data_IF_046151834525
#
_entry.id   IF_046151834525
#
_cell.length_a   1.000
_cell.length_b   1.000
_cell.length_c   1.000
_cell.angle_alpha   90.00
_cell.angle_beta   90.00
_cell.angle_gamma   90.00
#
_symmetry.space_group_name_H-M   'P 1'
#
loop_
_entity.id
_entity.type
_entity.pdbx_description
1 polymer ?
#
# COMPACT_ATOMS: atom_id res chain seq x y z
N UNK A 1 5.99 16.86 17.66
CA UNK A 1 4.38 15.79 17.62
C UNK A 1 4.47 15.73 16.37
N UNK A 2 5.20 14.87 15.55
CA UNK A 2 4.90 14.75 14.01
C UNK A 2 3.38 13.60 13.97
N UNK A 3 2.09 13.92 14.23
CA UNK A 3 1.09 13.50 13.99
C UNK A 3 0.84 13.88 12.51
N UNK A 4 0.83 12.60 11.61
CA UNK A 4 0.87 12.06 10.48
C UNK A 4 -0.73 12.59 9.92
N UNK A 5 -0.90 13.81 9.26
CA UNK A 5 -2.06 13.85 9.73
C UNK A 5 -2.93 13.20 8.97
N UNK A 6 -3.90 12.61 8.49
CA UNK A 6 -5.03 11.56 7.94
C UNK A 6 -6.72 12.13 7.61
N UNK A 7 -6.63 11.91 6.09
CA UNK A 7 -8.20 12.26 5.52
C UNK A 7 -8.73 11.22 5.97
N UNK A 8 -9.30 11.10 7.20
CA UNK A 8 -10.41 10.00 7.67
C UNK A 8 -11.64 9.75 6.56
N UNK A 9 -11.73 10.45 6.10
CA UNK A 9 -13.29 9.85 5.03
C UNK A 9 -12.66 9.44 3.72
N UNK A 10 -11.26 9.43 3.23
CA UNK A 10 -11.05 8.51 2.50
C UNK A 10 -10.45 7.36 3.13
N UNK A 11 -9.63 7.35 4.17
CA UNK A 11 -9.43 6.23 5.12
C UNK A 11 -10.42 5.12 5.27
N UNK A 12 -12.06 5.57 5.72
CA UNK A 12 -13.14 4.53 5.70
C UNK A 12 -13.09 4.03 4.79
N UNK A 13 -13.16 5.16 3.64
CA UNK A 13 -13.30 3.99 2.14
C UNK A 13 -12.20 3.34 1.47
N UNK A 14 -11.01 3.59 2.29
CA UNK A 14 -9.75 2.46 1.88
C UNK A 14 -10.22 1.05 2.59
N UNK A 15 -10.42 1.37 3.96
CA UNK A 15 -11.11 0.16 4.48
C UNK A 15 -12.17 -0.27 4.08
N UNK A 16 -13.36 -0.17 3.88
CA UNK A 16 -14.60 -0.46 3.15
C UNK A 16 -14.12 -1.32 1.90
N UNK A 17 -13.39 -0.68 1.32
CA UNK A 17 -12.68 -1.17 -0.41
C UNK A 17 -11.90 -2.50 0.20
N UNK A 18 -10.87 -2.26 1.03
CA UNK A 18 -9.91 -3.44 1.17
C UNK A 18 -10.72 -4.93 1.67
N UNK A 19 -12.32 -4.26 2.66
CA UNK A 19 -12.92 -5.33 3.33
C UNK A 19 -13.37 -6.08 2.23
N UNK A 20 -13.85 -5.51 1.17
CA UNK A 20 -14.93 -5.87 -0.43
C UNK A 20 -14.00 -6.82 -0.70
N UNK A 21 -12.69 -6.37 -1.28
CA UNK A 21 -11.66 -6.74 -1.97
C UNK A 21 -11.18 -8.47 -1.04
N UNK A 22 -10.72 -8.38 0.18
CA UNK A 22 -11.18 -9.66 0.70
C UNK A 22 -11.88 -10.82 0.41
N UNK A 23 -13.42 -9.96 0.78
CA UNK A 23 -14.53 -10.86 1.01
C UNK A 23 -14.51 -11.20 -0.71
N UNK A 24 -14.42 -10.52 -1.47
CA UNK A 24 -14.30 -11.24 -3.24
C UNK A 24 -13.07 -12.40 -3.27
N UNK A 25 -12.12 -12.26 -2.91
CA UNK A 25 -11.32 -13.02 -2.75
C UNK A 25 -11.18 -14.21 -2.50
N UNK A 26 -11.83 -14.36 -1.06
CA UNK A 26 -12.51 -15.63 -0.49
C UNK A 26 -13.88 -16.05 -0.41
N UNK A 27 -14.86 -15.80 -1.14
CA UNK A 27 -16.35 -15.70 -1.47
C UNK A 27 -16.35 -17.15 -2.13
N UNK A 28 -17.74 -18.17 -1.39
CA UNK A 28 -17.53 -19.14 -2.00
C UNK A 28 -18.62 -19.05 -3.10
N UNK A 29 -19.82 -17.83 -3.19
CA UNK A 29 -20.60 -17.86 -4.29
C UNK A 29 -20.06 -18.17 -5.85
N UNK A 30 -20.92 -18.66 -6.50
CA UNK A 30 -20.70 -18.99 -7.48
C UNK A 30 -20.87 -18.04 -8.79
N UNK A 31 -21.82 -17.18 -8.45
CA UNK A 31 -22.32 -16.28 -9.40
C UNK A 31 -20.90 -15.10 -9.27
N UNK A 32 -20.93 -14.66 -8.14
CA UNK A 32 -19.79 -13.75 -7.93
C UNK A 32 -18.56 -13.96 -8.61
N UNK A 33 -18.16 -15.79 -7.68
CA UNK A 33 -16.72 -16.31 -8.38
C UNK A 33 -16.22 -16.01 -9.75
N UNK A 34 -17.55 -16.59 -10.69
CA UNK A 34 -17.66 -16.55 -12.27
C UNK A 34 -17.00 -15.05 -12.58
N UNK A 35 -17.96 -13.94 -12.14
CA UNK A 35 -17.21 -12.16 -12.63
C UNK A 35 -16.16 -12.71 -12.24
N UNK A 36 -15.41 -12.60 -11.09
CA UNK A 36 -14.53 -12.48 -10.87
C UNK A 36 -13.34 -13.50 -11.71
N UNK A 37 -13.29 -14.45 -11.74
CA UNK A 37 -12.62 -15.55 -12.65
C UNK A 37 -12.59 -15.32 -14.11
N UNK A 38 -13.60 -14.59 -14.88
CA UNK A 38 -13.59 -14.32 -16.07
C UNK A 38 -12.89 -13.03 -16.38
N UNK A 39 -12.60 -12.00 -15.49
CA UNK A 39 -12.34 -10.66 -15.35
C UNK A 39 -10.89 -10.47 -14.15
N UNK A 40 -10.00 -11.70 -13.95
CA UNK A 40 -9.25 -12.10 -12.51
C UNK A 40 -8.12 -10.75 -12.78
N UNK A 41 -7.44 -10.51 -13.78
CA UNK A 41 -6.12 -10.04 -14.14
C UNK A 41 -6.85 -8.17 -14.29
N UNK A 42 -8.28 -8.59 -14.36
CA UNK A 42 -8.82 -6.74 -14.57
C UNK A 42 -9.73 -6.43 -12.90
N UNK A 43 -10.18 -7.37 -12.14
CA UNK A 43 -10.08 -7.38 -10.71
C UNK A 43 -8.88 -6.79 -10.14
N UNK A 44 -8.22 -7.17 -10.06
CA UNK A 44 -6.24 -7.29 -9.22
C UNK A 44 -6.15 -6.00 -9.79
N UNK A 45 -6.07 -5.62 -11.23
CA UNK A 45 -5.72 -3.87 -11.67
C UNK A 45 -6.55 -3.00 -10.76
N UNK A 46 -7.53 -3.25 -10.79
CA UNK A 46 -9.07 -2.00 -10.26
C UNK A 46 -8.91 -2.18 -8.84
N UNK A 47 -8.79 -2.88 -8.33
CA UNK A 47 -8.75 -2.89 -6.51
C UNK A 47 -7.20 -2.79 -6.24
N UNK A 48 -6.26 -2.68 -6.64
CA UNK A 48 -5.24 -1.94 -6.33
C UNK A 48 -4.90 -0.62 -7.00
N UNK A 49 -5.62 -0.40 -7.55
CA UNK A 49 -5.55 1.26 -8.60
C UNK A 49 -6.46 1.93 -7.16
N UNK A 50 -7.74 1.17 -6.65
CA UNK A 50 -8.55 2.14 -6.29
C UNK A 50 -8.30 2.36 -4.58
N UNK A 51 -7.63 1.18 -4.37
CA UNK A 51 -6.83 0.83 -2.50
C UNK A 51 -5.70 1.81 -2.63
N UNK A 52 -4.74 1.79 -3.73
CA UNK A 52 -3.15 3.19 -3.96
C UNK A 52 -4.20 4.47 -3.70
N UNK A 53 -5.27 4.61 -4.56
CA UNK A 53 -5.58 6.10 -4.99
C UNK A 53 -5.95 6.54 -3.94
N UNK A 54 -6.78 5.41 -2.95
CA UNK A 54 -7.58 6.17 -2.07
C UNK A 54 -6.58 6.28 -0.48
N UNK A 55 -5.24 5.18 -0.78
CA UNK A 55 -4.39 5.67 0.15
C UNK A 55 -3.62 6.94 0.00
N UNK A 56 -3.18 7.07 -1.22
CA UNK A 56 -2.72 8.51 -1.38
C UNK A 56 -2.79 9.52 -1.18
N UNK A 57 -4.79 9.53 -1.04
CA UNK A 57 -5.27 10.54 -0.55
C UNK A 57 -5.59 10.89 0.60
N UNK A 58 -5.44 9.66 1.34
CA UNK A 58 -5.57 9.66 2.89
C UNK A 58 -4.22 10.01 3.30
N UNK A 59 -2.94 10.40 3.23
CA UNK A 59 -1.90 11.30 3.49
C UNK A 59 -1.58 12.66 3.09
N UNK A 60 -2.06 13.24 4.28
CA UNK A 60 -2.19 14.64 4.11
C UNK A 60 -0.81 15.41 3.71
N UNK A 61 0.75 14.82 4.35
CA UNK A 61 2.08 15.46 3.81
C UNK A 61 2.50 15.15 2.99
N UNK A 62 3.35 15.84 2.16
CA UNK A 62 3.56 15.77 0.96
C UNK A 62 5.22 14.62 1.56
N UNK A 63 5.38 15.47 2.11
CA UNK A 63 7.15 14.50 2.55
C UNK A 63 6.51 13.98 4.18
N UNK A 64 7.39 12.93 4.10
CA UNK A 64 7.13 12.34 5.81
C UNK A 64 8.68 12.03 6.43
N UNK A 65 8.79 12.51 7.39
CA UNK A 65 9.95 12.71 8.26
C UNK A 65 10.03 10.76 8.77
N UNK A 66 11.63 10.87 8.34
CA UNK A 66 11.68 9.29 8.63
C UNK A 66 11.58 8.53 9.92
N UNK A 67 12.02 10.23 10.82
CA UNK A 67 11.60 9.55 12.36
C UNK A 67 10.31 9.65 12.75
N UNK A 68 8.83 10.14 12.32
CA UNK A 68 7.86 9.26 12.35
C UNK A 68 7.32 8.10 11.96
N UNK A 69 8.30 7.36 10.92
CA UNK A 69 8.29 6.07 10.36
C UNK A 69 8.67 4.99 11.72
N UNK A 70 10.00 5.42 11.54
CA UNK A 70 11.12 4.23 12.33
C UNK A 70 11.88 4.74 13.43
N UNK A 71 11.29 5.92 14.12
CA UNK A 71 11.45 5.97 15.37
C UNK A 71 10.50 5.34 16.34
N UNK A 72 9.68 4.89 15.99
CA UNK A 72 8.97 3.98 16.45
C UNK A 72 9.76 2.38 17.14
N UNK A 73 9.99 2.04 15.84
CA UNK A 73 10.86 0.52 15.80
C UNK A 73 12.05 0.68 16.63
N UNK A 74 12.12 0.70 17.75
CA UNK A 74 13.35 0.69 18.53
C UNK A 74 14.55 0.26 17.42
N UNK A 75 14.87 -1.22 17.13
CA UNK A 75 16.40 -1.62 16.11
C UNK A 75 16.65 -0.60 15.34
N UNK A 76 15.46 -0.25 14.46
CA UNK A 76 15.93 0.80 12.92
C UNK A 76 16.11 2.41 13.55
N UNK A 77 16.04 2.60 15.07
CA UNK A 77 16.22 3.68 15.67
C UNK A 77 17.77 4.12 15.53
N UNK A 78 18.81 3.10 15.60
CA UNK A 78 20.18 3.04 16.14
C UNK A 78 20.27 3.01 14.50
N UNK A 79 20.18 2.62 13.12
CA UNK A 79 20.80 2.68 12.40
C UNK A 79 20.27 4.47 11.78
N UNK A 80 19.69 4.80 11.97
CA UNK A 80 19.39 6.93 11.40
C UNK A 80 19.90 7.51 13.03
N UNK A 81 20.57 6.96 14.07
CA UNK A 81 21.68 7.47 15.04
C UNK A 81 22.82 7.05 14.89
N UNK A 82 23.33 6.10 13.84
CA UNK A 82 24.72 5.87 14.18
C UNK A 82 25.54 6.78 12.67
N UNK A 83 24.62 7.77 12.04
CA UNK A 83 25.24 8.95 11.19
C UNK A 83 25.52 10.00 11.96
N UNK A 84 25.51 9.94 13.36
CA UNK A 84 25.66 11.14 14.00
C UNK A 84 26.41 11.11 15.20
N UNK A 85 27.67 10.26 15.17
CA UNK A 85 28.63 10.25 16.16
C UNK A 85 29.75 10.89 16.19
N UNK A 86 30.02 12.30 15.42
CA UNK A 86 30.77 12.78 15.23
C UNK A 86 30.73 14.86 15.04
N UNK A 87 29.78 15.04 15.52
CA UNK A 87 29.78 16.72 14.86
C UNK A 87 28.29 16.99 15.96
N UNK A 88 28.61 17.90 16.59
CA UNK A 88 27.52 18.62 17.49
C UNK A 88 25.82 18.56 17.00
N UNK A 89 25.12 17.75 17.16
CA UNK A 89 23.72 18.09 17.18
C UNK A 89 22.98 18.52 16.13
N UNK A 90 22.96 17.77 15.06
CA UNK A 90 22.06 17.99 13.69
C UNK A 90 21.62 16.34 13.36
N UNK A 91 20.68 16.25 14.11
CA UNK A 91 19.57 15.05 13.51
C UNK A 91 19.65 15.07 11.91
N UNK A 92 19.78 14.23 11.13
CA UNK A 92 19.34 14.48 10.33
C UNK A 92 18.19 13.56 9.63
N UNK A 93 17.33 14.11 9.93
CA UNK A 93 15.77 13.89 9.65
C UNK A 93 15.30 14.02 8.48
N UNK A 94 15.83 12.67 7.62
CA UNK A 94 15.43 12.87 5.84
C UNK A 94 14.03 12.17 5.57
N UNK A 95 13.70 12.97 4.87
CA UNK A 95 12.51 13.92 4.20
C UNK A 95 12.39 12.14 2.97
N UNK A 96 11.28 11.34 3.09
CA UNK A 96 10.48 10.95 1.90
C UNK A 96 9.26 11.64 1.13
N UNK A 97 9.39 11.71 0.29
CA UNK A 97 8.10 12.09 -0.62
C UNK A 97 7.50 10.97 -0.73
N UNK A 98 6.16 10.82 -0.51
CA UNK A 98 4.85 10.02 0.07
C UNK A 98 4.81 9.24 -0.55
N UNK A 99 4.83 9.79 -2.33
CA UNK A 99 5.03 9.17 -3.33
C UNK A 99 5.65 8.02 -3.88
N UNK A 100 7.17 8.37 -3.03
CA UNK A 100 8.09 7.02 -2.98
C UNK A 100 7.77 5.92 -1.98
N UNK A 101 7.50 6.64 -0.73
CA UNK A 101 6.90 5.48 0.12
C UNK A 101 5.79 4.65 -0.59
N UNK A 102 4.78 5.26 -0.91
CA UNK A 102 3.73 4.66 -1.42
C UNK A 102 3.91 3.60 -2.38
N UNK A 103 4.73 3.48 -3.60
CA UNK A 103 4.96 2.91 -4.62
C UNK A 103 5.91 1.80 -3.91
N UNK A 104 6.88 2.15 -2.90
CA UNK A 104 7.74 0.96 -2.42
C UNK A 104 6.92 -0.21 -1.38
N UNK A 105 5.52 0.61 -0.92
CA UNK A 105 4.21 -0.11 -0.41
C UNK A 105 3.46 -0.62 -1.63
N UNK A 106 3.66 -0.49 -2.19
CA UNK A 106 2.55 -1.25 -3.76
C UNK A 106 3.33 -2.56 -4.42
N UNK A 107 4.61 -2.18 -4.54
CA UNK A 107 5.74 -3.15 -4.59
C UNK A 107 5.16 -4.72 -3.78
N UNK A 108 5.83 -4.13 -2.40
CA UNK A 108 5.34 -5.17 -1.07
C UNK A 108 3.79 -5.77 -1.23
N UNK A 109 3.44 -5.05 -1.07
CA UNK A 109 1.53 -5.36 -1.03
C UNK A 109 1.05 -6.28 -2.80
N UNK A 110 1.80 -6.08 -3.79
CA UNK A 110 1.28 -6.72 -5.00
C UNK A 110 2.31 -8.17 -4.76
N UNK A 111 3.49 -8.42 -4.48
CA UNK A 111 4.02 -9.72 -4.16
C UNK A 111 3.56 -9.94 -3.06
N UNK A 112 2.75 -9.39 -1.83
CA UNK A 112 2.92 -10.05 -0.80
C UNK A 112 1.21 -10.73 -0.99
N UNK A 113 0.75 -9.84 -1.62
CA UNK A 113 -0.71 -10.23 -1.70
C UNK A 113 -0.89 -11.85 -2.34
N UNK A 114 -0.67 -12.35 -3.23
CA UNK A 114 0.27 -13.05 -3.97
C UNK A 114 0.22 -14.34 -3.34
N UNK A 115 1.16 -14.12 -2.79
CA UNK A 115 2.01 -14.99 -1.87
C UNK A 115 1.65 -15.25 -0.15
N UNK A 116 -0.30 -14.39 -0.12
CA UNK A 116 -0.90 -14.50 0.95
C UNK A 116 -2.30 -15.77 0.62
N UNK A 117 -2.72 -15.23 -0.82
CA UNK A 117 -3.93 -16.10 -1.68
C UNK A 117 -4.16 -17.53 -1.17
N UNK A 118 -3.17 -18.50 -1.37
CA UNK A 118 -2.80 -19.57 -1.33
C UNK A 118 -3.42 -19.93 0.47
N UNK A 119 -2.74 -19.13 0.63
CA UNK A 119 -2.68 -19.58 2.41
C UNK A 119 -4.64 -19.01 2.98
N UNK A 120 -4.76 -17.85 2.83
CA UNK A 120 -6.00 -17.56 3.03
C UNK A 120 -7.28 -18.10 2.19
N UNK A 121 -7.14 -18.34 1.12
CA UNK A 121 -7.83 -19.08 0.11
C UNK A 121 -7.81 -21.02 0.56
N UNK A 122 -7.20 -21.29 1.47
CA UNK A 122 -6.98 -22.34 1.86
C UNK A 122 -6.41 -23.19 0.70
N UNK A 123 -5.72 -22.99 -0.28
CA UNK A 123 -5.19 -23.63 -1.17
C UNK A 123 -6.12 -23.92 -2.27
N UNK A 124 -7.42 -22.53 -2.53
CA UNK A 124 -8.04 -23.22 -3.45
C UNK A 124 -7.24 -21.91 -4.57
N UNK A 125 -6.48 -21.23 -3.89
CA UNK A 125 -5.67 -20.22 -5.35
C UNK A 125 -4.43 -20.92 -5.41
N UNK A 126 -3.96 -20.77 -6.67
CA UNK A 126 -2.52 -20.88 -7.10
C UNK A 126 -1.95 -19.82 -6.96
N UNK A 127 -0.25 -19.48 -7.27
CA UNK A 127 0.25 -18.58 -7.28
C UNK A 127 0.52 -18.17 -9.23
N UNK A 128 0.01 -16.91 -9.34
CA UNK A 128 0.32 -16.49 -10.60
C UNK A 128 0.63 -15.31 -10.75
N UNK A 129 2.10 -15.12 -11.94
CA UNK A 129 2.60 -14.03 -11.63
C UNK A 129 2.47 -12.99 -12.56
N UNK A 130 1.17 -13.31 -13.43
CA UNK A 130 0.21 -12.07 -14.16
C UNK A 130 -0.67 -11.12 -13.04
N UNK A 131 -1.00 -12.14 -11.63
CA UNK A 131 -1.56 -10.95 -10.41
C UNK A 131 -0.60 -10.13 -9.96
N UNK A 132 0.41 -10.79 -9.95
CA UNK A 132 1.34 -9.69 -9.86
C UNK A 132 1.37 -8.38 -10.45
N UNK A 133 1.54 -8.70 -12.02
CA UNK A 133 1.99 -7.66 -12.99
C UNK A 133 0.36 -6.64 -12.69
N UNK A 134 -0.75 -7.43 -12.47
CA UNK A 134 -1.92 -6.45 -12.56
C UNK A 134 -2.00 -5.52 -11.18
N UNK A 135 -1.70 -6.08 -10.20
CA UNK A 135 -1.08 -5.34 -9.23
C UNK A 135 -0.31 -4.17 -9.00
N UNK A 136 0.80 -4.68 -9.68
CA UNK A 136 1.46 -3.37 -9.71
C UNK A 136 1.23 -2.41 -10.71
N UNK A 137 0.61 -2.85 -12.04
CA UNK A 137 -0.15 -1.61 -13.08
C UNK A 137 -1.12 -1.02 -12.49
N UNK A 138 -1.87 -1.71 -11.19
CA UNK A 138 -3.42 -1.16 -10.77
C UNK A 138 -2.49 -0.14 -9.63
N UNK A 139 -1.44 -0.17 -8.93
CA UNK A 139 -1.36 0.20 -7.99
C UNK A 139 -0.42 1.70 -8.21
N UNK A 140 0.32 1.70 -9.50
CA UNK A 140 1.13 2.47 -10.00
C UNK A 140 0.64 3.29 -10.70
N UNK A 141 -0.62 2.81 -11.22
CA UNK A 141 -1.82 3.92 -11.88
C UNK A 141 -2.18 4.69 -11.09
N UNK A 142 -2.97 4.17 -9.85
CA UNK A 142 -3.31 4.93 -8.54
C UNK A 142 -2.61 5.66 -7.81
N UNK A 143 -1.36 5.82 -7.59
CA UNK A 143 -0.26 6.73 -7.24
C UNK A 143 -0.53 7.78 -8.30
N UNK A 144 -0.25 7.63 -9.42
CA UNK A 144 -0.15 8.30 -10.76
C UNK A 144 -1.37 9.44 -10.74
N UNK A 145 -3.17 8.68 -10.65
CA UNK A 145 -3.79 9.37 -10.46
C UNK A 145 -4.10 10.37 -8.85
N UNK A 146 -3.51 9.80 -8.08
CA UNK A 146 -3.23 10.22 -6.92
C UNK A 146 -2.89 11.59 -6.91
N UNK A 147 -1.38 11.78 -7.27
CA UNK A 147 -0.18 12.84 -7.56
C UNK A 147 -0.84 13.88 -8.52
N UNK A 148 -2.08 13.52 -9.66
CA UNK A 148 -2.75 14.31 -10.37
C UNK A 148 -3.66 15.23 -9.72
N UNK A 149 -4.52 14.34 -9.05
CA UNK A 149 -5.61 15.15 -8.05
C UNK A 149 -5.13 16.06 -7.13
N UNK A 150 -3.50 15.71 -6.39
CA UNK A 150 -3.50 16.85 -5.86
C UNK A 150 -2.19 18.00 -6.18
N UNK A 151 -1.78 18.15 -7.73
CA UNK A 151 -1.31 18.74 -8.38
C UNK A 151 -1.73 20.10 -8.66
#
# INVERSE_FOLDING_TARGET
>A
MISAKIRWKYFSALFMCVICTIYLGITTNAKLKSITKDNDKLAHFVAFFVDTWLFVRCIVPKYIDTEAIFGRFGPLRRIVAYGDLDSGQTVMVYRIPKYVLVIGLVIVAAVGSELLQPVLSGGKRTFDVWDIAGNLLGGLTGVAGGYLCEM
#
